data_IF_796416676816
#
_entry.id   IF_796416676816
#
_cell.length_a   1.000
_cell.length_b   1.000
_cell.length_c   1.000
_cell.angle_alpha   90.00
_cell.angle_beta   90.00
_cell.angle_gamma   90.00
#
_symmetry.space_group_name_H-M   'P 1'
#
loop_
_entity.id
_entity.type
_entity.pdbx_description
1 polymer ?
#
# COMPACT_ATOMS: atom_id res chain seq x y z
N UNK A 1 -45.31 30.82 -1.76
CA UNK A 1 -44.41 30.14 -2.16
C UNK A 1 -44.40 28.99 -1.34
N UNK A 2 -44.77 27.49 -1.05
CA UNK A 2 -44.59 26.37 -0.79
C UNK A 2 -43.10 25.86 0.01
N UNK A 3 -42.96 26.04 1.41
CA UNK A 3 -41.78 25.92 1.89
C UNK A 3 -41.67 24.23 1.97
N UNK A 4 -40.76 23.60 1.05
CA UNK A 4 -39.90 22.88 0.52
C UNK A 4 -39.66 22.29 1.81
N UNK A 5 -39.91 21.51 2.54
CA UNK A 5 -39.20 20.60 3.76
C UNK A 5 -38.46 19.46 2.92
N UNK A 6 -37.04 19.55 2.74
CA UNK A 6 -36.29 18.61 2.62
C UNK A 6 -35.91 18.17 4.05
N UNK A 7 -36.93 17.35 4.66
CA UNK A 7 -36.37 16.18 5.45
C UNK A 7 -35.65 14.75 4.59
N UNK A 8 -34.86 15.40 4.26
CA UNK A 8 -33.45 14.28 3.94
C UNK A 8 -33.20 13.55 4.55
N UNK A 9 -33.00 12.45 5.63
CA UNK A 9 -33.03 11.53 6.95
C UNK A 9 -31.45 11.40 6.68
N UNK A 10 -30.85 12.61 7.33
CA UNK A 10 -29.20 12.45 7.76
C UNK A 10 -28.95 11.23 7.92
N UNK A 11 -27.42 10.87 7.02
CA UNK A 11 -27.43 9.56 7.51
C UNK A 11 -27.10 9.40 8.57
N UNK A 12 -27.34 8.29 9.19
CA UNK A 12 -26.36 7.59 11.03
C UNK A 12 -25.09 7.71 10.78
N UNK A 13 -23.96 8.42 10.82
CA UNK A 13 -22.40 8.24 10.87
C UNK A 13 -22.05 7.56 11.59
N UNK A 14 -22.70 7.81 12.83
CA UNK A 14 -22.34 7.05 14.01
C UNK A 14 -22.18 5.51 13.55
N UNK A 15 -23.10 5.14 13.13
CA UNK A 15 -23.46 3.63 12.69
C UNK A 15 -22.33 3.07 11.52
N UNK A 16 -21.51 3.94 10.76
CA UNK A 16 -20.49 4.17 9.64
C UNK A 16 -19.35 3.93 10.42
N UNK A 17 -19.18 4.25 11.76
CA UNK A 17 -17.27 4.75 12.16
C UNK A 17 -16.78 3.05 12.15
N UNK A 18 -17.01 1.88 11.41
CA UNK A 18 -16.36 0.87 11.06
C UNK A 18 -15.61 0.92 9.89
N UNK A 19 -15.75 2.02 8.98
CA UNK A 19 -14.97 2.24 7.94
C UNK A 19 -14.21 3.14 7.99
N UNK A 20 -14.74 4.23 9.13
CA UNK A 20 -13.82 5.61 9.82
C UNK A 20 -12.62 4.77 10.46
N UNK A 21 -12.79 2.93 11.34
CA UNK A 21 -11.55 2.87 12.12
C UNK A 21 -10.99 1.68 11.33
N UNK A 22 -11.18 1.40 9.96
CA UNK A 22 -10.79 0.41 9.34
C UNK A 22 -9.68 1.34 8.14
N UNK A 23 -10.37 2.66 7.84
CA UNK A 23 -9.22 3.18 6.83
C UNK A 23 -8.12 3.84 8.17
N UNK A 24 -8.88 4.30 9.46
CA UNK A 24 -7.69 4.81 10.24
C UNK A 24 -6.38 4.04 10.62
N UNK A 25 -6.92 2.78 11.01
CA UNK A 25 -6.13 1.59 11.05
C UNK A 25 -4.80 1.04 9.66
N UNK A 26 -5.69 1.11 8.67
CA UNK A 26 -5.15 0.41 7.52
C UNK A 26 -3.72 1.92 6.79
N UNK A 27 -4.33 3.18 7.38
CA UNK A 27 -3.50 4.31 7.11
C UNK A 27 -2.35 4.56 8.44
N UNK A 28 -2.28 3.73 9.10
CA UNK A 28 -0.88 3.27 10.24
C UNK A 28 -1.17 4.31 10.86
N UNK A 29 -1.93 5.53 11.04
CA UNK A 29 -2.50 6.85 11.83
C UNK A 29 -2.16 6.56 13.93
N UNK A 30 -1.42 7.58 13.85
CA UNK A 30 -1.08 7.02 15.60
C UNK A 30 -2.43 7.08 16.35
N UNK A 31 -2.47 6.13 17.24
CA UNK A 31 -4.07 5.68 17.71
C UNK A 31 -4.07 6.57 19.23
N UNK A 32 -4.13 7.54 19.32
CA UNK A 32 -4.21 8.71 20.25
C UNK A 32 -5.39 9.26 20.35
N UNK A 33 -5.71 10.13 21.31
CA UNK A 33 -6.85 11.52 21.10
C UNK A 33 -7.97 10.60 20.36
N UNK A 34 -8.44 11.62 19.50
CA UNK A 34 -9.69 11.28 18.30
C UNK A 34 -9.10 9.94 17.35
N UNK A 35 -8.37 9.98 17.22
CA UNK A 35 -8.24 8.84 16.28
C UNK A 35 -8.49 7.45 17.39
N UNK A 36 -7.94 7.49 18.53
CA UNK A 36 -8.27 6.51 19.34
C UNK A 36 -9.91 6.13 19.45
N UNK A 37 -10.59 7.25 19.81
CA UNK A 37 -11.66 7.21 20.33
C UNK A 37 -12.65 6.51 18.97
N UNK A 38 -12.24 7.29 17.72
CA UNK A 38 -12.74 6.55 16.13
C UNK A 38 -12.68 5.54 16.09
N UNK A 39 -11.37 4.86 16.18
CA UNK A 39 -10.98 2.95 16.37
C UNK A 39 -11.53 2.52 17.53
N UNK A 40 -11.94 2.66 18.43
CA UNK A 40 -12.40 2.24 19.73
C UNK A 40 -13.89 1.80 19.16
N UNK A 41 -15.05 3.18 18.86
CA UNK A 41 -16.30 3.02 18.17
C UNK A 41 -16.41 2.19 17.08
N UNK A 42 -15.48 2.17 16.14
CA UNK A 42 -15.84 1.67 14.89
C UNK A 42 -15.69 0.04 14.84
N UNK A 43 -14.21 0.01 15.89
CA UNK A 43 -14.19 -1.92 16.46
C UNK A 43 -16.00 -2.48 16.88
N UNK A 44 -16.43 -1.33 17.99
CA UNK A 44 -17.95 -2.00 18.26
C UNK A 44 -18.54 -1.85 17.30
N UNK A 45 -19.07 -1.14 16.36
CA UNK A 45 -19.88 -1.07 15.06
C UNK A 45 -18.97 -2.58 14.07
N UNK A 46 -17.82 -2.48 13.96
CA UNK A 46 -17.74 -3.72 13.32
C UNK A 46 -17.79 -5.14 13.04
N UNK A 47 -17.83 -5.40 14.75
CA UNK A 47 -18.46 -6.12 15.40
C UNK A 47 -19.60 -6.63 15.08
N UNK A 48 -20.96 -5.96 14.99
CA UNK A 48 -22.14 -6.04 14.46
C UNK A 48 -22.32 -6.91 12.94
N UNK A 49 -21.31 -6.85 12.11
CA UNK A 49 -21.07 -7.09 10.66
C UNK A 49 -22.47 -6.42 9.64
N UNK A 50 -22.81 -5.24 9.97
CA UNK A 50 -23.94 -4.60 9.11
C UNK A 50 -23.26 -4.47 8.44
N UNK A 51 -22.26 -3.49 7.94
CA UNK A 51 -21.54 -3.08 6.70
C UNK A 51 -20.98 -4.64 5.99
N UNK A 52 -21.74 -4.73 4.49
CA UNK A 52 -21.97 -6.16 4.18
C UNK A 52 -20.52 -6.29 3.50
N UNK A 53 -19.86 -5.17 3.15
CA UNK A 53 -18.15 -5.75 2.48
C UNK A 53 -17.36 -6.14 3.93
N UNK A 54 -17.42 -5.20 4.91
CA UNK A 54 -16.47 -5.74 6.19
C UNK A 54 -17.03 -7.34 6.60
N UNK A 55 -18.45 -7.24 6.14
CA UNK A 55 -18.65 -8.92 6.58
C UNK A 55 -18.13 -9.95 5.47
N UNK A 56 -18.62 -9.49 4.37
CA UNK A 56 -17.75 -10.70 3.54
C UNK A 56 -15.78 -10.95 3.98
N UNK A 57 -15.43 -9.62 4.01
CA UNK A 57 -13.93 -9.52 3.96
C UNK A 57 -13.51 -10.56 5.23
N UNK A 58 -14.52 -10.40 6.36
CA UNK A 58 -13.75 -11.31 7.54
C UNK A 58 -14.61 -12.90 7.07
N UNK A 59 -15.72 -13.41 6.75
CA UNK A 59 -15.39 -14.51 5.86
C UNK A 59 -14.48 -14.96 4.48
N UNK A 60 -14.22 -13.86 3.92
CA UNK A 60 -13.29 -14.58 2.91
C UNK A 60 -11.83 -14.89 3.89
N UNK A 61 -11.73 -14.05 5.01
CA UNK A 61 -10.39 -14.19 5.55
C UNK A 61 -10.22 -14.88 7.01
N UNK A 62 -11.45 -16.10 6.68
CA UNK A 62 -12.11 -16.63 7.77
C UNK A 62 -12.11 -16.48 9.56
N UNK A 63 -12.20 -15.07 9.43
CA UNK A 63 -12.17 -14.32 11.04
C UNK A 63 -13.42 -14.89 11.83
N UNK A 64 -13.02 -16.13 12.42
CA UNK A 64 -13.96 -16.62 13.86
C UNK A 64 -14.23 -16.29 14.85
N UNK A 65 -13.47 -14.69 15.68
CA UNK A 65 -13.62 -14.06 16.48
C UNK A 65 -14.07 -12.47 16.26
N UNK A 66 -14.23 -11.70 17.16
CA UNK A 66 -14.68 -10.34 17.26
C UNK A 66 -13.69 -9.94 16.76
N UNK A 67 -13.79 -8.92 15.46
CA UNK A 67 -12.79 -8.05 14.63
C UNK A 67 -12.60 -6.80 15.78
N UNK A 68 -10.89 -7.10 15.91
CA UNK A 68 -9.84 -5.98 16.32
C UNK A 68 -9.52 -5.50 15.78
N UNK A 69 -8.05 -4.54 15.43
CA UNK A 69 -7.22 -3.85 15.28
C UNK A 69 -6.58 -4.28 14.16
N UNK A 70 -5.68 -5.64 14.86
CA UNK A 70 -5.08 -6.61 14.29
C UNK A 70 -5.81 -6.80 12.82
N UNK A 71 -7.16 -7.94 12.96
CA UNK A 71 -7.60 -7.50 11.75
C UNK A 71 -7.66 -7.18 10.89
N UNK A 72 -8.08 -5.81 10.87
CA UNK A 72 -8.24 -4.71 10.07
C UNK A 72 -6.84 -4.30 9.91
N UNK A 73 -5.97 -4.13 10.11
CA UNK A 73 -4.90 -3.69 9.91
C UNK A 73 -3.97 -4.67 8.82
N UNK A 74 -4.07 -6.27 9.29
CA UNK A 74 -3.21 -7.58 8.93
C UNK A 74 -3.79 -8.22 7.85
N UNK A 75 -5.32 -8.32 7.83
CA UNK A 75 -6.01 -9.30 7.19
C UNK A 75 -7.43 -8.51 5.68
N UNK A 76 -7.99 -7.88 6.56
CA UNK A 76 -9.06 -6.86 5.37
C UNK A 76 -8.54 -5.68 4.83
N UNK A 77 -7.53 -5.25 5.70
CA UNK A 77 -6.52 -3.58 5.40
C UNK A 77 -5.89 -4.40 3.75
N UNK A 78 -5.09 -5.29 3.97
CA UNK A 78 -4.44 -5.73 2.55
C UNK A 78 -4.89 -6.48 1.64
N UNK A 79 -6.06 -6.73 1.72
CA UNK A 79 -7.22 -7.51 0.56
C UNK A 79 -7.45 -6.16 -0.16
N UNK A 80 -8.30 -5.36 0.82
CA UNK A 80 -8.65 -4.56 -0.50
C UNK A 80 -7.70 -3.54 -0.89
N UNK A 81 -6.27 -3.72 0.05
CA UNK A 81 -5.36 -2.76 -1.13
C UNK A 81 -4.66 -3.49 -2.36
N UNK A 82 -4.34 -5.27 -2.16
CA UNK A 82 -4.54 -5.61 -2.78
C UNK A 82 -5.14 -5.43 -4.66
N UNK A 83 -6.05 -5.09 -4.55
CA UNK A 83 -7.26 -4.92 -5.46
C UNK A 83 -6.39 -3.28 -6.29
N UNK A 84 -5.98 -2.21 -5.93
CA UNK A 84 -5.32 -1.40 -6.02
C UNK A 84 -3.68 -1.69 -6.88
N UNK A 85 -3.40 -2.48 -6.18
CA UNK A 85 -1.65 -2.76 -6.27
C UNK A 85 -1.82 -3.66 -7.23
N UNK A 86 -2.34 -4.73 -7.96
CA UNK A 86 -2.16 -5.72 -8.64
C UNK A 86 -3.86 -6.04 -9.63
N UNK A 87 -4.65 -5.53 -9.59
CA UNK A 87 -6.01 -5.51 -10.12
C UNK A 87 -6.44 -3.91 -10.54
N UNK A 88 -8.61 -3.71 -9.96
CA UNK A 88 -8.90 -2.85 -10.06
C UNK A 88 -8.95 -2.21 -8.99
N UNK A 89 -8.39 -1.05 -8.78
CA UNK A 89 -8.57 0.11 -8.12
C UNK A 89 -9.84 0.27 -7.21
N UNK A 90 -10.63 0.31 -7.83
CA UNK A 90 -12.40 0.49 -7.87
C UNK A 90 -12.74 -0.38 -7.09
N UNK A 91 -12.25 -1.86 -7.32
CA UNK A 91 -12.97 -2.87 -6.23
C UNK A 91 -13.31 -2.86 -4.34
N UNK A 92 -12.07 -2.19 -4.00
CA UNK A 92 -12.17 -1.96 -2.46
C UNK A 92 -13.54 -0.95 -2.20
N UNK A 93 -13.43 0.34 -3.05
CA UNK A 93 -14.80 0.83 -3.06
C UNK A 93 -15.94 0.48 -2.91
N UNK A 94 -15.92 -0.11 -4.03
CA UNK A 94 -17.59 -0.94 -4.59
C UNK A 94 -18.06 -2.02 -3.82
N UNK A 95 -16.80 -2.69 -2.34
CA UNK A 95 -17.20 -3.61 -1.74
C UNK A 95 -17.67 -2.99 -0.43
N UNK A 96 -17.01 -2.10 -0.14
CA UNK A 96 -17.60 -1.12 0.83
C UNK A 96 -18.74 -0.49 1.19
N UNK A 97 -19.44 0.32 -0.07
CA UNK A 97 -20.32 0.82 -0.17
C UNK A 97 -21.27 -0.76 -0.47
N UNK A 98 -21.37 -1.37 -1.24
CA UNK A 98 -22.15 -2.68 -1.43
C UNK A 98 -23.41 -2.87 -0.17
N UNK A 99 -24.24 -2.68 -0.99
CA UNK A 99 -26.10 -3.61 0.29
C UNK A 99 -25.80 -4.65 -0.04
N UNK A 100 -25.62 -5.24 -1.11
CA UNK A 100 -26.19 -6.26 -1.38
C UNK A 100 -24.90 -7.46 -0.93
N UNK A 101 -25.61 -9.07 -0.16
CA UNK A 101 -24.35 -9.34 0.35
C UNK A 101 -24.02 -10.39 -0.90
N UNK A 102 -24.46 -11.09 -1.57
CA UNK A 102 -24.37 -11.89 -2.48
C UNK A 102 -22.80 -11.11 -3.36
N UNK A 103 -23.52 -10.00 -4.04
CA UNK A 103 -21.93 -9.85 -4.65
C UNK A 103 -21.23 -9.28 -3.99
N UNK A 104 -21.24 -8.60 -2.47
CA UNK A 104 -19.88 -8.47 -1.41
C UNK A 104 -19.11 -9.32 -1.43
N UNK A 105 -19.74 -10.85 -1.47
CA UNK A 105 -19.20 -11.96 -1.37
C UNK A 105 -18.04 -12.38 -2.38
N UNK A 106 -18.57 -12.10 -3.46
CA UNK A 106 -17.91 -12.63 -5.03
C UNK A 106 -16.84 -11.59 -4.60
N UNK A 107 -16.76 -9.82 -4.50
CA UNK A 107 -15.87 -8.97 -4.30
C UNK A 107 -14.88 -9.17 -3.40
N UNK A 108 -15.16 -9.50 -2.21
CA UNK A 108 -14.26 -10.10 -0.84
C UNK A 108 -13.43 -11.46 -1.26
N UNK A 109 -13.96 -12.69 -2.15
CA UNK A 109 -13.64 -13.84 -2.84
C UNK A 109 -12.47 -12.99 -3.79
N UNK A 110 -12.81 -12.32 -4.87
CA UNK A 110 -11.64 -11.48 -5.84
C UNK A 110 -10.44 -10.77 -5.16
N UNK A 111 -10.94 -10.03 -3.92
CA UNK A 111 -10.05 -9.02 -3.55
C UNK A 111 -9.26 -10.07 -2.42
N UNK A 112 -9.61 -11.41 -2.31
CA UNK A 112 -8.34 -12.51 -1.57
C UNK A 112 -7.14 -13.38 -2.45
N UNK A 113 -7.70 -13.23 -3.61
CA UNK A 113 -7.55 -14.15 -4.37
C UNK A 113 -6.43 -12.81 -4.79
N UNK A 114 -6.35 -12.00 -5.38
CA UNK A 114 -5.54 -10.52 -5.85
C UNK A 114 -4.52 -10.67 -4.61
N UNK A 115 -5.34 -10.61 -3.31
CA UNK A 115 -4.23 -10.59 -1.86
C UNK A 115 -3.10 -11.70 -2.22
N UNK A 116 -4.00 -12.73 -2.11
CA UNK A 116 -3.08 -13.92 -2.51
C UNK A 116 -1.94 -13.93 -3.67
N UNK A 117 -2.12 -13.61 -4.73
CA UNK A 117 -1.35 -13.41 -5.80
C UNK A 117 -0.10 -12.38 -5.70
N UNK A 118 -0.82 -10.93 -4.96
CA UNK A 118 -0.17 -10.27 -4.34
C UNK A 118 1.15 -10.62 -3.45
N UNK A 119 0.66 -11.39 -2.69
CA UNK A 119 1.65 -12.10 -1.67
C UNK A 119 2.54 -12.80 -2.11
N UNK A 120 2.59 -13.49 -3.11
CA UNK A 120 3.26 -14.68 -4.27
C UNK A 120 4.15 -13.71 -5.04
N UNK A 121 3.87 -12.52 -5.77
CA UNK A 121 4.75 -11.85 -6.46
C UNK A 121 5.60 -11.19 -5.70
N UNK A 122 4.98 -10.73 -4.24
CA UNK A 122 5.92 -9.91 -3.46
C UNK A 122 7.41 -11.15 -2.88
N UNK A 123 7.48 -12.66 -2.33
CA UNK A 123 7.91 -12.87 -1.84
C UNK A 123 8.93 -13.82 -3.06
N UNK A 124 8.35 -14.04 -4.39
CA UNK A 124 9.36 -14.10 -5.09
C UNK A 124 10.61 -13.40 -5.87
N UNK A 125 9.86 -11.82 -5.60
CA UNK A 125 10.68 -10.70 -6.40
C UNK A 125 11.26 -10.06 -5.06
N UNK A 126 10.95 -10.45 -3.55
CA UNK A 126 12.29 -9.69 -3.14
C UNK A 126 13.48 -10.77 -2.48
N UNK A 127 12.98 -12.22 -2.94
CA UNK A 127 14.07 -13.50 -2.95
C UNK A 127 15.28 -13.04 -3.59
N UNK A 128 14.97 -12.80 -5.22
CA UNK A 128 15.19 -12.02 -6.52
C UNK A 128 16.13 -10.77 -5.70
N UNK A 129 15.80 -9.40 -5.49
CA UNK A 129 16.33 -8.85 -4.89
C UNK A 129 17.19 -9.19 -3.95
N UNK A 130 17.04 -9.43 -2.97
CA UNK A 130 18.03 -10.26 -1.73
C UNK A 130 19.56 -10.67 -2.73
N UNK A 131 18.84 -11.93 -3.15
CA UNK A 131 19.98 -12.63 -3.72
C UNK A 131 21.29 -11.54 -4.93
N UNK A 132 20.18 -11.06 -5.43
CA UNK A 132 21.02 -9.78 -6.06
C UNK A 132 21.70 -8.69 -5.32
N UNK A 133 21.46 -8.18 -4.18
CA UNK A 133 22.12 -7.50 -3.26
C UNK A 133 23.56 -7.94 -2.77
N UNK A 134 22.52 -9.28 -2.11
CA UNK A 134 23.78 -10.29 -1.55
C UNK A 134 24.96 -10.77 -2.62
N UNK A 135 25.20 -10.87 -3.93
CA UNK A 135 25.52 -11.38 -5.29
C UNK A 135 26.57 -9.89 -5.23
N UNK A 136 26.37 -8.70 -5.13
CA UNK A 136 26.62 -7.66 -5.36
C UNK A 136 27.60 -7.04 -4.04
N UNK A 137 27.57 -7.52 -3.08
CA UNK A 137 28.22 -6.90 -1.70
C UNK A 137 28.89 -8.00 -1.08
N UNK A 138 29.04 -9.40 -1.41
CA UNK A 138 29.63 -10.16 -1.11
C UNK A 138 30.77 -10.04 -0.46
N UNK A 139 31.93 -8.61 -0.73
CA UNK A 139 33.02 -8.71 -0.30
C UNK A 139 33.17 -7.18 0.05
N UNK A 140 31.87 -6.23 0.05
CA UNK A 140 32.39 -4.97 -0.48
C UNK A 140 31.29 -4.23 1.31
N UNK A 141 31.75 -3.37 1.76
CA UNK A 141 31.14 -2.07 2.40
C UNK A 141 29.74 -2.03 2.29
N UNK A 142 28.44 -2.44 2.33
CA UNK A 142 27.46 -1.48 2.04
C UNK A 142 27.06 -0.53 2.07
N UNK A 143 26.87 -0.39 0.37
CA UNK A 143 26.94 1.50 -0.07
C UNK A 143 26.08 1.94 1.25
N UNK A 144 25.90 3.24 1.01
CA UNK A 144 25.03 4.21 1.67
C UNK A 144 23.63 4.05 1.47
N UNK A 145 23.66 3.62 0.05
CA UNK A 145 21.84 3.58 -0.40
C UNK A 145 21.97 2.22 -1.59
N UNK A 146 20.89 1.53 -1.68
CA UNK A 146 20.54 0.13 -2.40
C UNK A 146 19.59 0.91 -3.42
N UNK A 147 19.95 0.11 -4.60
CA UNK A 147 18.76 0.65 -5.94
C UNK A 147 18.48 -0.55 -6.66
N UNK A 148 18.12 -1.76 -6.75
CA UNK A 148 17.23 -2.36 -7.54
C UNK A 148 16.36 -2.14 -8.52
N UNK A 149 16.57 -3.32 -9.79
CA UNK A 149 16.29 -3.21 -10.78
C UNK A 149 15.65 -4.20 -11.46
N UNK A 150 14.69 -4.80 -12.18
CA UNK A 150 14.33 -5.67 -12.98
C UNK A 150 13.45 -5.29 -13.69
N UNK A 151 13.34 -6.02 -15.29
CA UNK A 151 11.82 -5.89 -16.17
C UNK A 151 10.88 -6.97 -15.90
N UNK A 152 11.10 -7.91 -14.85
CA UNK A 152 10.12 -8.86 -14.32
C UNK A 152 9.52 -8.79 -12.84
N UNK A 153 9.76 -7.16 -12.80
CA UNK A 153 9.11 -6.84 -11.43
C UNK A 153 8.00 -6.12 -11.69
N UNK A 154 6.51 -6.89 -10.92
CA UNK A 154 5.40 -5.59 -11.10
C UNK A 154 5.49 -4.89 -10.67
N UNK A 155 5.37 -3.42 -10.90
CA UNK A 155 4.90 -1.82 -10.42
C UNK A 155 4.19 -2.01 -9.57
N UNK A 156 3.15 -2.42 -9.32
CA UNK A 156 2.26 -2.51 -7.60
C UNK A 156 2.83 -3.12 -6.72
N UNK A 157 4.01 -3.32 -6.52
CA UNK A 157 4.89 -4.55 -5.59
C UNK A 157 6.22 -3.46 -5.23
N UNK A 158 6.75 -3.10 -6.08
CA UNK A 158 8.07 -2.43 -5.80
C UNK A 158 8.29 -1.49 -4.59
N UNK A 159 6.73 -1.07 -4.12
CA UNK A 159 6.53 -0.21 -2.75
C UNK A 159 6.96 -1.06 -1.53
N UNK A 160 6.38 -2.35 -1.85
CA UNK A 160 6.37 -3.40 -0.63
C UNK A 160 8.11 -3.97 -0.32
N UNK A 161 8.56 -4.38 -1.49
CA UNK A 161 10.21 -4.21 -1.03
C UNK A 161 10.83 -3.64 -0.92
N UNK A 162 10.64 -2.12 -1.38
CA UNK A 162 11.54 -1.48 -1.03
C UNK A 162 11.55 -0.96 0.41
N UNK A 163 10.02 -0.94 1.19
CA UNK A 163 10.14 -1.01 2.51
C UNK A 163 10.84 -2.44 2.92
N UNK A 164 10.77 -3.61 2.60
CA UNK A 164 11.06 -4.85 3.35
C UNK A 164 12.77 -4.80 3.47
N UNK A 165 13.14 -4.54 2.16
CA UNK A 165 14.67 -4.13 1.70
C UNK A 165 15.13 -3.06 2.61
N UNK A 166 14.55 -1.93 3.10
CA UNK A 166 14.54 -0.98 3.55
C UNK A 166 14.49 -1.17 5.26
N UNK A 167 14.20 -2.13 5.61
CA UNK A 167 14.25 -2.81 7.09
C UNK A 167 15.25 -3.77 7.22
N UNK A 168 15.11 -4.96 6.35
CA UNK A 168 16.52 -5.38 6.68
C UNK A 168 17.79 -5.16 6.47
N UNK A 169 18.46 -4.10 5.31
CA UNK A 169 19.35 -3.59 5.00
C UNK A 169 19.65 -1.99 5.82
N UNK A 170 18.66 -1.72 6.48
CA UNK A 170 18.83 -0.31 7.46
C UNK A 170 19.28 0.99 6.71
N UNK A 171 19.10 1.08 5.12
CA UNK A 171 19.52 2.13 4.34
C UNK A 171 18.26 2.70 3.78
N UNK A 172 18.21 3.88 2.93
CA UNK A 172 17.52 4.10 1.83
C UNK A 172 17.73 3.10 0.68
N UNK A 173 16.42 2.71 0.02
CA UNK A 173 16.03 1.35 -0.87
C UNK A 173 15.34 2.53 -2.05
N UNK A 174 15.92 2.10 -3.12
CA UNK A 174 15.56 2.43 -4.57
C UNK A 174 15.20 1.14 -5.56
N UNK A 175 13.24 0.75 -5.42
CA UNK A 175 13.19 -0.37 -6.21
C UNK A 175 12.81 -0.47 -7.47
N UNK A 176 12.62 -0.57 -8.76
CA UNK A 176 12.43 0.08 -10.17
C UNK A 176 12.11 -1.59 -10.73
N UNK A 177 10.85 -1.21 -10.83
CA UNK A 177 10.03 -2.38 -12.34
C UNK A 177 10.29 -1.86 -13.15
N UNK A 178 11.49 -2.03 -14.63
CA UNK A 178 11.48 -1.82 -15.36
C UNK A 178 10.69 -2.16 -16.68
N UNK A 179 10.38 -1.36 -17.97
CA UNK A 179 10.09 -1.80 -19.02
C UNK A 179 10.21 -2.33 -20.18
N UNK A 180 10.02 -2.97 -21.53
CA UNK A 180 10.81 -2.84 -22.15
C UNK A 180 11.43 -1.76 -23.37
N UNK A 181 10.31 -0.99 -23.23
CA UNK A 181 10.53 0.51 -23.60
C UNK A 181 11.84 0.93 -22.80
N UNK A 182 12.51 0.42 -21.90
CA UNK A 182 13.55 1.51 -21.19
C UNK A 182 13.13 2.09 -20.26
N UNK A 183 11.65 2.54 -19.95
CA UNK A 183 10.71 3.27 -19.19
C UNK A 183 11.03 2.32 -17.74
N UNK A 184 11.02 2.95 -16.73
CA UNK A 184 10.57 2.10 -15.27
C UNK A 184 9.74 3.21 -14.33
N UNK A 185 9.18 2.18 -13.20
CA UNK A 185 8.17 2.78 -12.55
C UNK A 185 8.97 2.14 -11.08
N UNK A 186 9.56 2.97 -10.30
CA UNK A 186 9.83 2.66 -9.15
C UNK A 186 9.59 3.40 -8.06
N UNK A 187 9.77 2.87 -6.89
CA UNK A 187 9.47 3.54 -5.11
C UNK A 187 10.87 3.70 -4.16
N UNK A 188 11.21 4.85 -4.07
CA UNK A 188 11.71 4.95 -2.81
C UNK A 188 11.68 5.01 -1.42
N UNK A 189 12.22 4.27 -0.51
CA UNK A 189 11.87 4.54 1.07
C UNK A 189 13.53 4.60 1.94
N UNK A 190 13.09 5.34 2.84
CA UNK A 190 14.44 6.13 3.40
C UNK A 190 13.99 5.59 4.83
N UNK A 191 15.21 5.47 5.55
CA UNK A 191 15.58 5.37 6.97
C UNK A 191 15.43 7.19 7.86
N UNK A 192 15.51 7.26 9.33
CA UNK A 192 15.35 8.84 9.99
C UNK A 192 17.13 8.74 9.63
N UNK A 193 16.61 10.53 9.19
CA UNK A 193 17.77 11.14 9.12
C UNK A 193 18.21 11.56 7.88
N UNK A 194 17.39 11.18 6.72
CA UNK A 194 17.70 10.62 5.13
C UNK A 194 16.69 11.49 4.77
N UNK A 195 16.77 13.02 3.68
CA UNK A 195 15.13 12.99 3.00
C UNK A 195 15.91 12.76 0.97
N UNK A 196 14.74 11.75 1.45
CA UNK A 196 14.19 11.10 -0.12
C UNK A 196 14.17 12.55 -1.21
N UNK A 197 13.09 13.18 -0.55
CA UNK A 197 12.32 14.35 -1.33
C UNK A 197 13.37 15.42 -1.90
N UNK A 198 14.21 15.56 -1.21
CA UNK A 198 15.58 16.47 -1.61
C UNK A 198 16.22 15.88 -2.89
N UNK A 199 16.59 14.57 -2.43
CA UNK A 199 17.75 13.68 -3.14
C UNK A 199 17.11 13.73 -4.57
N UNK A 200 15.10 13.29 -4.39
CA UNK A 200 14.67 13.00 -5.96
C UNK A 200 14.61 14.13 -6.39
N UNK A 201 14.01 15.49 -6.17
CA UNK A 201 14.21 17.00 -6.78
C UNK A 201 15.26 17.47 -7.32
N UNK A 202 16.41 16.95 -6.51
CA UNK A 202 17.64 17.08 -7.21
C UNK A 202 18.05 16.39 -8.44
N UNK A 203 17.93 14.58 -8.62
CA UNK A 203 17.86 14.20 -9.27
C UNK A 203 17.01 14.29 -10.64
N UNK A 204 15.83 14.70 -10.65
CA UNK A 204 15.11 15.28 -11.83
C UNK A 204 15.66 16.60 -11.96
N UNK A 205 16.42 17.60 -11.68
CA UNK A 205 16.82 18.91 -11.50
C UNK A 205 18.41 18.36 -12.30
N UNK A 206 19.02 17.26 -12.54
CA UNK A 206 20.13 16.73 -13.10
C UNK A 206 19.46 15.70 -14.06
N UNK A 207 17.87 15.77 -14.46
CA UNK A 207 17.55 15.38 -15.22
C UNK A 207 18.15 13.39 -15.75
N UNK A 208 18.33 12.94 -14.23
CA UNK A 208 18.17 11.95 -14.52
C UNK A 208 16.91 11.26 -13.84
N UNK A 209 15.80 11.51 -13.45
CA UNK A 209 14.59 10.70 -13.24
C UNK A 209 13.75 11.39 -14.06
N UNK A 210 12.10 10.90 -14.73
CA UNK A 210 11.72 11.97 -15.37
C UNK A 210 10.51 12.75 -14.81
N UNK A 211 10.16 11.98 -13.11
CA UNK A 211 9.51 12.48 -12.76
C UNK A 211 9.41 12.08 -10.96
N UNK A 212 9.30 12.70 -9.96
CA UNK A 212 9.45 12.17 -8.47
C UNK A 212 8.15 12.86 -7.72
N UNK A 213 8.16 11.83 -6.41
CA UNK A 213 7.33 12.80 -5.30
C UNK A 213 7.82 13.35 -4.47
N UNK A 214 7.38 14.70 -3.67
CA UNK A 214 7.67 15.38 -2.64
C UNK A 214 8.14 14.77 -1.01
N UNK A 215 7.97 13.25 -1.16
CA UNK A 215 7.85 12.96 0.35
C UNK A 215 8.92 12.40 0.84
N UNK A 216 9.44 13.25 1.40
CA UNK A 216 10.64 13.08 2.66
C UNK A 216 11.12 11.21 2.44
N UNK A 217 10.18 10.47 3.22
CA UNK A 217 10.63 9.33 3.66
C UNK A 217 9.94 7.97 2.02
N UNK A 218 8.94 8.51 1.38
CA UNK A 218 8.45 7.46 0.11
C UNK A 218 8.13 8.36 -0.70
N UNK A 219 8.29 7.79 -2.02
CA UNK A 219 8.21 8.18 -3.26
C UNK A 219 7.56 7.36 -4.51
N UNK A 220 7.00 7.88 -5.64
CA UNK A 220 6.97 7.02 -6.80
C UNK A 220 7.94 7.74 -7.46
N UNK A 221 8.44 6.70 -8.41
CA UNK A 221 9.73 7.42 -9.34
C UNK A 221 9.45 6.83 -10.54
N UNK A 222 9.56 8.24 -11.92
CA UNK A 222 9.76 7.19 -13.23
C UNK A 222 11.35 7.78 -14.40
N UNK A 223 11.78 6.04 -14.59
CA UNK A 223 13.29 6.08 -14.91
C UNK A 223 13.17 6.24 -16.28
N UNK A 224 14.49 5.90 -16.79
CA UNK A 224 14.63 5.69 -17.97
C UNK A 224 15.82 4.80 -17.77
N UNK A 225 16.15 3.62 -18.58
CA UNK A 225 17.30 2.54 -18.10
C UNK A 225 18.89 3.15 -18.68
N UNK A 226 18.48 4.60 -19.49
CA UNK A 226 20.18 4.69 -19.85
C UNK A 226 20.59 5.44 -18.91
N UNK A 227 19.91 5.96 -17.78
CA UNK A 227 19.90 7.46 -16.62
C UNK A 227 20.46 6.23 -15.46
N UNK A 228 19.95 4.69 -15.69
CA UNK A 228 20.04 4.10 -14.16
C UNK A 228 21.71 3.55 -13.54
N UNK A 229 22.17 4.08 -14.45
CA UNK A 229 23.80 3.61 -13.66
C UNK A 229 24.05 4.78 -13.21
N UNK A 230 23.89 6.11 -13.82
CA UNK A 230 24.16 7.25 -13.28
C UNK A 230 23.23 7.37 -12.28
N UNK A 231 22.22 7.38 -11.97
CA UNK A 231 21.59 7.15 -10.48
C UNK A 231 22.33 6.77 -9.91
N UNK A 232 22.41 5.28 -10.21
CA UNK A 232 23.08 4.37 -8.73
C UNK A 232 24.43 4.87 -8.65
N UNK A 233 24.96 5.96 -8.93
CA UNK A 233 26.73 6.53 -8.93
C UNK A 233 26.48 8.04 -8.08
N UNK A 234 25.94 8.42 -8.31
CA UNK A 234 25.67 9.92 -7.90
C UNK A 234 24.88 9.90 -6.52
#
# INVERSE_FOLDING_TARGET
>A
MRKQKWVETVPDLLSMLDLVALATVCDVVPLRGVNRAFVVKGLQVARSMHNAGIAALAKAARIGEPINSFHLGFLLGPRINAGGRIGDQALGARLLSCDNRDEADKVAEQLSQLNQERQEMEAIQLAQAEAYIDSVHHDKEMSSSLVVACQEWHPGIVGILASRLKERFFCPVFVIALKEDGSGTGSGRSISGVDLGALVHEAVALNLLEKGGDIVWRLGLRFNLRKLKLFKNG
#
